data_IF_293998068657
#
_entry.id   IF_293998068657
#
_cell.length_a   1.000
_cell.length_b   1.000
_cell.length_c   1.000
_cell.angle_alpha   90.00
_cell.angle_beta   90.00
_cell.angle_gamma   90.00
#
_symmetry.space_group_name_H-M   'P 1'
#
loop_
_entity.id
_entity.type
_entity.pdbx_description
1 polymer ?
#
# COMPACT_ATOMS: atom_id res chain seq x y z
N UNK A 1 -20.57 10.45 0.97
CA UNK A 1 -20.00 10.60 2.00
C UNK A 1 -19.03 11.60 2.38
N UNK A 2 -18.88 12.46 3.45
CA UNK A 2 -17.53 13.24 3.86
C UNK A 2 -16.83 12.62 4.08
N UNK A 3 -15.47 12.35 3.43
CA UNK A 3 -14.26 11.25 3.29
C UNK A 3 -13.35 12.26 4.74
N UNK A 4 -13.44 11.75 5.78
CA UNK A 4 -11.86 12.77 6.43
C UNK A 4 -11.27 12.24 6.38
N UNK A 5 -10.50 12.60 4.83
CA UNK A 5 -8.94 12.50 4.50
C UNK A 5 -7.99 12.26 6.05
N UNK A 6 -8.01 13.43 6.40
CA UNK A 6 -6.75 13.83 7.18
C UNK A 6 -7.02 12.56 8.44
N UNK A 7 -8.31 11.96 9.01
CA UNK A 7 -7.90 11.16 10.00
C UNK A 7 -7.44 9.69 9.44
N UNK A 8 -7.92 9.94 7.98
CA UNK A 8 -7.28 8.62 7.68
C UNK A 8 -6.10 8.14 7.10
N UNK A 9 -4.99 9.70 6.40
CA UNK A 9 -3.86 9.80 6.48
C UNK A 9 -3.29 9.41 8.17
N UNK A 10 -3.58 10.32 8.67
CA UNK A 10 -3.07 10.38 10.54
C UNK A 10 -3.33 8.80 11.30
N UNK A 11 -4.30 7.86 10.74
CA UNK A 11 -4.18 6.63 11.21
C UNK A 11 -3.34 5.45 10.12
N UNK A 12 -3.38 5.81 8.64
CA UNK A 12 -2.33 5.24 7.84
C UNK A 12 -0.49 5.80 8.67
N UNK A 13 -0.61 6.46 9.17
CA UNK A 13 0.97 6.74 9.56
C UNK A 13 0.94 5.98 10.61
N UNK A 14 0.18 6.16 11.50
CA UNK A 14 0.28 5.31 12.44
C UNK A 14 -0.15 3.74 12.42
N UNK A 15 0.19 3.22 11.57
CA UNK A 15 -0.14 1.56 11.04
C UNK A 15 -0.95 0.88 11.07
N UNK A 16 -2.44 2.01 11.40
CA UNK A 16 -3.85 1.40 11.15
C UNK A 16 -4.10 1.18 9.72
N UNK A 17 -4.22 -0.51 9.48
CA UNK A 17 -4.80 -1.05 8.40
C UNK A 17 -5.64 -0.79 7.89
N UNK A 18 -6.99 -0.34 8.54
CA UNK A 18 -8.12 0.06 8.20
C UNK A 18 -8.32 1.20 7.65
N UNK A 19 -7.21 2.62 7.99
CA UNK A 19 -7.40 3.20 7.37
C UNK A 19 -6.23 3.36 6.03
N UNK A 20 -5.47 2.53 5.90
CA UNK A 20 -4.57 2.46 4.56
C UNK A 20 -5.67 1.88 3.64
N UNK A 21 -6.42 0.82 3.97
CA UNK A 21 -6.71 0.32 3.07
C UNK A 21 -8.23 1.11 2.53
N UNK A 22 -8.89 2.00 2.97
CA UNK A 22 -9.91 3.19 2.93
C UNK A 22 -9.33 3.62 1.97
N UNK A 23 -7.57 4.14 2.20
CA UNK A 23 -7.05 5.25 1.73
C UNK A 23 -6.72 4.89 0.37
N UNK A 24 -6.41 3.46 0.06
CA UNK A 24 -6.13 2.59 -1.33
C UNK A 24 -7.49 2.85 -2.09
N UNK A 25 -8.53 2.40 -1.73
CA UNK A 25 -10.01 2.85 -2.11
C UNK A 25 -10.14 4.15 -2.89
N UNK A 26 -10.20 5.11 -1.55
CA UNK A 26 -10.56 6.38 -1.92
C UNK A 26 -9.23 6.98 -3.46
N UNK A 27 -8.38 5.81 -3.34
CA UNK A 27 -7.14 6.69 -4.53
C UNK A 27 -7.74 6.17 -5.90
N UNK A 28 -8.38 4.75 -5.57
CA UNK A 28 -8.57 4.14 -6.93
C UNK A 28 -10.02 4.76 -7.37
N UNK A 29 -11.02 4.95 -6.20
CA UNK A 29 -12.31 5.19 -6.92
C UNK A 29 -12.65 6.98 -7.09
N UNK A 30 -11.92 8.11 -6.36
CA UNK A 30 -12.09 9.43 -6.81
C UNK A 30 -11.03 9.74 -7.08
N UNK A 31 -10.43 10.25 -8.13
CA UNK A 31 -9.12 11.52 -8.58
C UNK A 31 -9.29 12.51 -8.00
N UNK A 32 -10.26 13.63 -7.18
CA UNK A 32 -10.02 14.16 -6.97
C UNK A 32 -9.91 14.09 -5.34
N UNK A 33 -10.25 13.93 -5.21
CA UNK A 33 -9.95 13.00 -3.34
C UNK A 33 -8.27 12.38 -3.09
N UNK A 34 -7.74 12.01 -4.27
CA UNK A 34 -6.09 10.98 -4.87
C UNK A 34 -5.53 12.66 -4.53
N UNK A 35 -5.58 13.37 -5.51
CA UNK A 35 -4.77 14.77 -4.97
C UNK A 35 -5.09 15.24 -3.81
N UNK A 36 -5.87 15.24 -2.86
CA UNK A 36 -6.09 15.49 -1.40
C UNK A 36 -5.25 14.76 -0.66
N UNK A 37 -5.39 13.50 -0.70
CA UNK A 37 -4.62 12.29 -0.10
C UNK A 37 -2.93 12.34 -0.56
N UNK A 38 -2.51 12.50 -1.91
CA UNK A 38 -1.29 12.42 -2.14
C UNK A 38 -0.66 13.89 -1.70
N UNK A 39 -1.13 14.45 -1.53
CA UNK A 39 -0.71 16.28 -0.61
C UNK A 39 -0.14 16.24 0.75
N UNK A 40 -0.95 15.51 1.60
CA UNK A 40 -1.13 15.34 2.67
C UNK A 40 0.06 14.28 2.95
N UNK A 41 0.22 13.10 2.23
CA UNK A 41 1.38 12.46 2.87
C UNK A 41 2.78 12.81 2.96
N UNK A 42 3.22 13.26 3.81
CA UNK A 42 4.62 13.45 4.15
C UNK A 42 5.28 12.97 3.56
N UNK A 43 6.35 13.18 2.45
CA UNK A 43 7.56 12.77 2.06
C UNK A 43 8.55 12.14 3.05
N UNK A 44 8.59 10.73 2.76
CA UNK A 44 9.53 10.06 3.72
C UNK A 44 10.38 9.54 2.69
N UNK A 45 11.69 9.41 3.36
CA UNK A 45 13.14 9.11 2.10
C UNK A 45 12.51 7.55 2.07
N UNK A 46 12.91 7.16 0.93
CA UNK A 46 12.62 5.37 0.44
C UNK A 46 13.14 4.54 1.37
N UNK A 47 12.69 4.45 2.26
CA UNK A 47 12.77 3.05 3.08
C UNK A 47 12.25 1.48 2.52
N UNK A 48 11.82 1.51 1.88
CA UNK A 48 10.64 0.31 0.81
C UNK A 48 11.78 -0.27 -0.59
N UNK A 49 11.76 -1.25 -0.39
CA UNK A 49 12.35 -1.81 -2.21
C UNK A 49 10.96 -1.99 -2.83
N UNK A 50 11.38 -1.82 -4.42
CA UNK A 50 10.04 -1.97 -5.34
C UNK A 50 10.62 -3.00 -6.05
N UNK A 51 10.03 -4.05 -5.91
CA UNK A 51 10.66 -4.76 -7.14
C UNK A 51 8.86 -5.46 -7.81
N UNK A 52 9.33 -5.15 -9.21
CA UNK A 52 8.71 -5.92 -10.29
C UNK A 52 8.37 -7.38 -10.86
N UNK A 53 7.29 -8.14 -10.57
CA UNK A 53 7.11 -9.55 -11.02
C UNK A 53 6.77 -9.11 -12.38
N UNK A 54 7.20 -10.52 -13.51
CA UNK A 54 6.74 -10.31 -14.60
C UNK A 54 6.98 -11.83 -15.07
N UNK A 55 5.87 -12.37 -16.21
CA UNK A 55 5.83 -13.55 -16.57
C UNK A 55 4.78 -14.02 -17.16
N UNK A 56 4.72 -14.78 -18.37
CA UNK A 56 3.04 -15.22 -18.79
C UNK A 56 2.35 -15.45 -18.22
N UNK A 57 1.21 -15.60 -18.80
CA UNK A 57 -0.08 -16.33 -18.04
C UNK A 57 0.64 -18.08 -17.78
N UNK A 58 0.08 -17.99 -16.39
CA UNK A 58 0.59 -19.77 -15.91
C UNK A 58 1.93 -20.10 -15.53
N UNK A 59 2.61 -19.03 -15.55
CA UNK A 59 4.16 -19.43 -15.05
C UNK A 59 5.02 -19.71 -13.99
N UNK A 60 4.03 -19.41 -12.94
CA UNK A 60 3.16 -19.82 -11.53
C UNK A 60 3.83 -18.38 -10.84
N UNK A 61 4.05 -17.48 -11.12
CA UNK A 61 4.02 -16.02 -10.81
C UNK A 61 3.40 -15.62 -9.65
N UNK A 62 2.12 -16.33 -9.30
CA UNK A 62 1.46 -15.79 -7.81
C UNK A 62 2.15 -16.66 -6.70
N UNK A 63 2.21 -17.92 -7.20
CA UNK A 63 3.07 -19.22 -6.46
C UNK A 63 4.27 -18.78 -6.15
N UNK A 64 5.21 -17.81 -7.16
CA UNK A 64 6.51 -17.45 -6.47
C UNK A 64 6.39 -15.82 -5.67
N UNK A 65 5.43 -15.24 -6.26
CA UNK A 65 5.43 -14.16 -5.05
C UNK A 65 4.76 -14.32 -3.84
N UNK A 66 3.87 -15.37 -3.57
CA UNK A 66 3.54 -15.75 -2.69
C UNK A 66 4.76 -16.59 -1.66
N UNK A 67 5.36 -17.03 -2.33
CA UNK A 67 6.93 -17.72 -1.41
C UNK A 67 7.49 -16.41 -1.10
N UNK A 68 7.79 -15.89 -1.86
CA UNK A 68 8.95 -14.27 -1.68
C UNK A 68 8.15 -13.94 -0.97
N UNK A 69 6.89 -13.45 -0.52
CA UNK A 69 6.20 -12.44 0.09
C UNK A 69 6.27 -13.08 1.61
N UNK A 70 6.38 -14.63 1.97
CA UNK A 70 6.37 -15.33 3.21
C UNK A 70 7.74 -15.33 3.86
N UNK A 71 8.82 -15.45 2.92
CA UNK A 71 9.82 -15.67 3.69
C UNK A 71 10.70 -14.09 4.16
N UNK A 72 10.25 -12.94 3.43
CA UNK A 72 10.52 -11.65 3.76
C UNK A 72 9.83 -11.81 4.95
N UNK A 73 8.53 -11.70 4.55
CA UNK A 73 7.44 -11.41 6.30
C UNK A 73 8.41 -12.23 7.66
N UNK A 74 8.77 -13.32 7.50
CA UNK A 74 9.69 -14.30 8.21
C UNK A 74 10.71 -13.55 9.19
N UNK A 75 11.72 -12.80 7.95
CA UNK A 75 12.72 -12.35 8.03
C UNK A 75 12.73 -11.02 8.92
N UNK A 76 11.47 -9.53 8.53
CA UNK A 76 11.65 -9.20 9.25
C UNK A 76 10.67 -9.27 10.46
N UNK A 77 9.67 -10.31 10.64
CA UNK A 77 9.55 -10.53 12.28
C UNK A 77 10.22 -10.84 13.62
N UNK A 78 11.69 -10.64 13.00
CA UNK A 78 13.14 -10.60 14.15
C UNK A 78 13.52 -9.61 14.59
#
# INVERSE_FOLDING_TARGET
MNVDVAKLVSGALKKDKASVSKLITLVETDPLNSISVITRIPYQPKTAHIIGFTGSAGVGKSTLINAVATLLAREGSS
#
